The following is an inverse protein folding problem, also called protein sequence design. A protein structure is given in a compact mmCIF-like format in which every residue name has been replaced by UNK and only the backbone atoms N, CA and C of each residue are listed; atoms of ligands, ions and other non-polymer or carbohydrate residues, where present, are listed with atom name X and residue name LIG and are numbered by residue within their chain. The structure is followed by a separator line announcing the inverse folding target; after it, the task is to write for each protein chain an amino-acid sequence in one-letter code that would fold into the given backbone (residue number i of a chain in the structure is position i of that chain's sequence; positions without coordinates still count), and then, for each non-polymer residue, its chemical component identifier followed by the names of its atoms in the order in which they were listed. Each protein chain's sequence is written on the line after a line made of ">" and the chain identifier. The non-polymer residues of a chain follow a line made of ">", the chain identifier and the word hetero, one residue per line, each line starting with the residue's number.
data_IF_638977455599
#
_entry.id   IF_638977455599
#
_cell.length_a   1.000
_cell.length_b   1.000
_cell.length_c   1.000
_cell.angle_alpha   90.00
_cell.angle_beta   90.00
_cell.angle_gamma   90.00
#
_symmetry.space_group_name_H-M   'P 1'
#
loop_
_entity.id
_entity.type
_entity.pdbx_description
1 polymer ?
#
# COMPACT_ATOMS: atom_id res chain seq x y z
N UNK A 1 -7.74 9.79 -25.01
CA UNK A 1 -7.38 8.54 -24.47
C UNK A 1 -8.12 8.13 -23.63
N UNK A 2 -8.53 6.77 -23.84
CA UNK A 2 -8.94 5.74 -23.57
C UNK A 2 -8.70 5.20 -22.06
N UNK A 3 -9.77 5.89 -20.75
CA UNK A 3 -9.02 5.88 -19.34
C UNK A 3 -9.27 4.21 -19.02
N UNK A 4 -10.33 3.35 -19.63
CA UNK A 4 -10.49 1.91 -19.88
C UNK A 4 -8.81 1.46 -19.91
N UNK A 5 -8.72 1.43 -20.98
CA UNK A 5 -7.52 0.85 -21.37
C UNK A 5 -5.91 1.42 -20.07
N UNK A 6 -5.89 2.50 -20.15
CA UNK A 6 -5.34 2.88 -19.31
C UNK A 6 -5.15 2.45 -17.80
N UNK A 7 -6.36 2.07 -17.32
CA UNK A 7 -6.58 1.74 -16.03
C UNK A 7 -6.95 0.01 -15.66
N UNK A 8 -6.41 -0.24 -17.14
CA UNK A 8 -6.56 -2.29 -17.31
C UNK A 8 -5.67 -2.88 -16.60
N UNK A 9 -4.24 -2.51 -16.55
CA UNK A 9 -2.92 -3.11 -15.83
C UNK A 9 -2.87 -3.14 -14.83
N UNK A 10 -3.58 -1.87 -13.71
CA UNK A 10 -3.74 -1.64 -12.38
C UNK A 10 -4.83 -2.34 -11.90
N UNK A 11 -6.34 -2.72 -12.84
CA UNK A 11 -7.09 -3.45 -12.45
C UNK A 11 -6.64 -5.06 -12.38
N UNK A 12 -5.93 -5.37 -13.05
CA UNK A 12 -5.29 -7.04 -13.30
C UNK A 12 -4.25 -6.92 -11.95
N UNK A 13 -4.20 -6.07 -11.34
CA UNK A 13 -3.30 -6.14 -9.78
C UNK A 13 -3.61 -6.17 -8.51
N UNK A 14 -5.21 -6.19 -8.42
CA UNK A 14 -6.12 -6.35 -7.42
C UNK A 14 -6.06 -7.42 -7.08
N UNK A 15 -6.32 -7.42 -5.98
CA UNK A 15 -6.35 -8.99 -4.96
C UNK A 15 -7.77 -9.31 -5.24
N UNK A 16 -7.53 -10.49 -5.86
CA UNK A 16 -9.64 -10.86 -5.56
C UNK A 16 -10.43 -9.70 -6.87
N UNK A 17 -9.89 -9.99 -8.11
CA UNK A 17 -10.46 -8.57 -9.15
C UNK A 17 -11.12 -10.12 -9.74
N UNK A 18 -12.37 -10.34 -10.06
CA UNK A 18 -13.16 -11.34 -10.71
C UNK A 18 -13.44 -12.09 -9.91
N UNK A 19 -13.10 -12.20 -8.77
CA UNK A 19 -13.53 -13.26 -7.50
C UNK A 19 -14.98 -13.30 -7.50
N UNK A 20 -15.73 -15.01 -7.25
CA UNK A 20 -17.01 -15.20 -7.37
C UNK A 20 -16.99 -15.81 -6.10
N UNK A 21 -18.61 -16.04 -5.90
CA UNK A 21 -18.92 -16.52 -4.26
C UNK A 21 -20.25 -17.39 -4.59
N UNK A 22 -20.60 -17.90 -3.63
CA UNK A 22 -21.87 -18.76 -3.90
C UNK A 22 -22.87 -17.46 -2.76
N UNK A 23 -23.59 -17.14 -3.78
CA UNK A 23 -25.30 -16.84 -3.47
C UNK A 23 -26.37 -17.77 -3.30
N UNK A 24 -27.27 -17.47 -2.78
CA UNK A 24 -28.92 -17.94 -3.38
C UNK A 24 -28.85 -18.25 -4.39
N UNK A 25 -28.75 -17.35 -5.31
CA UNK A 25 -29.01 -16.96 -6.52
C UNK A 25 -28.39 -17.69 -7.43
N UNK A 26 -27.16 -18.43 -6.95
CA UNK A 26 -25.92 -19.14 -8.10
C UNK A 26 -24.46 -18.30 -7.35
N UNK A 27 -23.90 -18.92 -8.56
CA UNK A 27 -22.69 -18.06 -8.06
C UNK A 27 -22.56 -16.69 -9.02
N UNK A 28 -21.95 -15.77 -7.83
CA UNK A 28 -21.84 -14.15 -8.37
C UNK A 28 -20.97 -13.75 -8.45
N UNK A 29 -20.11 -12.79 -9.63
CA UNK A 29 -18.85 -11.79 -9.03
C UNK A 29 -18.74 -11.15 -8.46
N UNK A 30 -18.08 -10.68 -7.68
CA UNK A 30 -17.68 -10.26 -6.01
C UNK A 30 -17.54 -8.54 -7.06
N UNK A 31 -18.21 -7.50 -6.73
CA UNK A 31 -18.37 -6.27 -7.64
C UNK A 31 -18.09 -5.45 -5.96
N UNK A 32 -16.92 -4.83 -6.05
CA UNK A 32 -16.52 -4.23 -4.79
C UNK A 32 -16.57 -2.54 -5.64
N UNK A 33 -17.30 -1.76 -4.72
CA UNK A 33 -18.06 -0.79 -5.22
C UNK A 33 -17.60 0.42 -4.04
N UNK A 34 -17.06 0.22 -2.93
CA UNK A 34 -16.94 0.81 -2.12
C UNK A 34 -15.36 1.20 -1.51
N UNK A 35 -14.56 1.63 -2.83
CA UNK A 35 -13.05 2.22 -2.88
C UNK A 35 -13.31 3.52 -2.29
N UNK A 36 -13.30 4.35 -1.64
CA UNK A 36 -13.45 5.76 -1.06
C UNK A 36 -13.19 5.41 0.52
N UNK A 37 -13.89 4.19 0.82
CA UNK A 37 -14.34 4.05 2.08
C UNK A 37 -12.65 2.72 2.74
N UNK A 38 -12.52 2.05 1.67
CA UNK A 38 -11.72 1.41 1.78
C UNK A 38 -10.98 0.65 0.54
N UNK A 39 -9.35 0.78 0.68
CA UNK A 39 -8.78 -0.15 -0.68
C UNK A 39 -8.43 -1.25 -0.72
N UNK A 40 -8.36 -1.88 -1.74
CA UNK A 40 -8.60 -3.43 -1.22
C UNK A 40 -6.95 -3.71 -2.04
N UNK A 41 -6.35 -4.95 -1.47
CA UNK A 41 -4.65 -5.62 -1.23
C UNK A 41 -4.46 -5.26 -3.17
N UNK A 42 -3.68 -5.29 -3.52
CA UNK A 42 -2.98 -4.47 -4.77
C UNK A 42 -1.44 -5.86 -4.68
N UNK A 43 -1.90 -6.74 -5.66
CA UNK A 43 -0.62 -7.98 -5.69
C UNK A 43 0.95 -7.34 -5.51
N UNK A 44 1.09 -6.64 -6.40
CA UNK A 44 2.66 -5.68 -6.83
C UNK A 44 2.90 -5.22 -5.67
N UNK A 45 2.36 -4.84 -4.79
CA UNK A 45 2.86 -3.94 -3.20
C UNK A 45 2.77 -5.18 -2.17
N UNK A 46 1.53 -6.29 -2.03
CA UNK A 46 1.94 -6.98 -1.27
C UNK A 46 3.28 -7.97 -1.64
N UNK A 47 3.68 -8.43 -2.73
CA UNK A 47 4.74 -9.02 -3.11
C UNK A 47 6.38 -8.22 -2.84
N UNK A 48 6.34 -7.18 -2.69
CA UNK A 48 7.09 -6.42 -2.01
C UNK A 48 7.31 -6.28 -0.57
N UNK A 49 6.56 -6.44 -0.59
CA UNK A 49 5.73 -6.30 1.27
C UNK A 49 6.54 -7.91 1.74
N UNK A 50 5.86 -8.86 1.08
CA UNK A 50 6.39 -9.92 2.06
C UNK A 50 7.81 -10.63 1.28
N UNK A 51 7.67 -10.49 0.00
CA UNK A 51 8.87 -10.94 -0.77
C UNK A 51 10.37 -10.33 -0.11
N UNK A 52 10.63 -8.97 -0.36
CA UNK A 52 11.87 -8.22 -0.54
C UNK A 52 12.25 -7.40 1.24
N UNK A 53 10.68 -7.01 1.39
CA UNK A 53 10.87 -6.41 3.02
C UNK A 53 10.80 -7.46 4.04
N UNK A 54 9.56 -8.00 4.03
CA UNK A 54 9.14 -9.24 5.42
C UNK A 54 10.86 -10.03 5.51
N UNK A 55 11.69 -10.49 5.01
CA UNK A 55 12.76 -11.24 5.45
C UNK A 55 13.89 -10.57 6.18
N UNK A 56 13.69 -9.22 5.90
CA UNK A 56 14.94 -7.81 6.58
C UNK A 56 13.84 -7.36 7.40
N UNK A 57 12.53 -7.52 8.37
CA UNK A 57 11.83 -7.25 8.99
C UNK A 57 12.68 -7.09 10.38
N UNK A 58 12.60 -5.77 11.10
CA UNK A 58 13.86 -5.18 12.38
C UNK A 58 13.17 -4.07 12.53
N UNK A 59 13.67 -3.64 14.11
CA UNK A 59 13.67 -2.56 14.53
C UNK A 59 14.56 -1.70 13.90
N UNK A 60 13.90 -0.41 13.30
CA UNK A 60 14.04 0.73 12.66
C UNK A 60 15.31 1.80 13.59
N UNK A 61 15.49 1.06 14.40
CA UNK A 61 16.13 2.35 15.49
C UNK A 61 17.47 2.01 15.69
N UNK A 62 18.56 1.08 15.20
CA UNK A 62 19.70 0.75 15.19
C UNK A 62 20.05 0.64 14.11
N UNK A 63 21.28 0.56 13.56
CA UNK A 63 22.34 0.40 12.15
C UNK A 63 23.06 -0.37 12.26
N UNK A 64 23.19 -1.41 13.58
CA UNK A 64 23.85 -2.73 14.51
C UNK A 64 23.78 -4.14 13.54
N UNK A 65 22.79 -4.08 12.86
CA UNK A 65 22.35 -5.27 12.15
C UNK A 65 21.97 -5.37 10.70
N UNK A 66 22.54 -5.61 9.30
CA UNK A 66 21.65 -5.84 8.64
C UNK A 66 20.31 -5.33 8.54
N UNK A 67 19.40 -5.91 8.86
CA UNK A 67 18.24 -5.90 9.38
C UNK A 67 17.75 -4.61 9.89
N UNK A 68 18.21 -3.76 10.65
CA UNK A 68 18.12 -2.71 11.16
C UNK A 68 18.51 -1.63 10.09
N UNK A 69 19.66 -1.65 9.54
CA UNK A 69 20.58 -0.81 8.65
C UNK A 69 19.55 -0.69 7.85
N UNK A 70 18.83 -1.81 7.39
CA UNK A 70 17.97 -1.89 5.50
C UNK A 70 16.49 -1.08 6.17
N UNK A 71 15.76 -1.61 7.15
CA UNK A 71 14.43 -1.13 7.61
C UNK A 71 14.75 -0.11 7.88
N UNK A 72 15.63 1.32 8.46
CA UNK A 72 15.91 2.22 9.18
C UNK A 72 16.01 3.47 7.69
N UNK A 73 16.78 2.55 6.76
CA UNK A 73 17.38 3.32 5.04
C UNK A 73 16.05 3.21 4.02
N UNK A 74 15.58 2.45 4.33
CA UNK A 74 13.38 2.28 3.41
C UNK A 74 12.77 2.93 4.18
N UNK A 75 12.75 3.24 5.71
CA UNK A 75 11.96 4.04 6.19
C UNK A 75 12.04 5.68 5.82
N UNK A 76 13.30 6.06 5.74
CA UNK A 76 13.84 7.20 5.68
C UNK A 76 13.56 7.53 3.79
N UNK A 77 13.32 6.72 3.34
CA UNK A 77 13.49 7.32 1.86
C UNK A 77 12.27 6.61 1.47
N UNK A 78 10.81 5.96 1.96
CA UNK A 78 9.87 6.19 2.30
C UNK A 78 9.13 7.48 2.44
N UNK A 79 9.81 8.19 3.53
CA UNK A 79 9.31 9.58 4.29
C UNK A 79 9.94 10.51 3.33
N UNK A 80 11.04 10.70 2.19
CA UNK A 80 11.58 11.26 1.36
C UNK A 80 10.81 11.52 -0.18
N UNK A 81 10.15 10.19 -0.62
CA UNK A 81 9.45 10.31 -1.45
C UNK A 81 7.42 10.55 -0.87
N UNK A 82 7.32 10.61 -0.21
CA UNK A 82 5.71 11.15 0.75
C UNK A 82 6.18 12.71 0.56
N UNK A 83 7.12 12.70 0.79
CA UNK A 83 7.37 14.39 1.01
C UNK A 83 7.24 14.87 -0.97
N UNK A 84 7.85 14.52 -1.18
CA UNK A 84 7.90 14.53 -2.80
C UNK A 84 6.50 14.87 -3.49
N UNK A 85 5.92 13.42 -3.23
CA UNK A 85 4.37 13.42 -3.25
C UNK A 85 3.80 14.42 -2.88
N UNK A 86 3.45 14.67 -1.98
CA UNK A 86 3.23 15.78 -1.28
C UNK A 86 3.71 17.25 -1.42
N UNK A 87 4.68 17.38 -2.37
CA UNK A 87 4.83 19.35 -2.29
C UNK A 87 5.56 19.49 -0.87
N UNK A 88 6.20 18.44 -0.24
CA UNK A 88 6.36 19.16 1.34
C UNK A 88 7.93 19.80 1.29
N UNK A 89 8.33 20.73 1.67
CA UNK A 89 8.87 21.57 1.67
C UNK A 89 10.27 20.86 3.05
N UNK A 90 11.60 21.25 3.28
CA UNK A 90 12.23 20.54 4.00
C UNK A 90 12.53 20.87 5.29
N UNK A 91 11.41 21.76 5.81
CA UNK A 91 11.01 22.18 7.08
C UNK A 91 9.61 21.26 7.27
N UNK A 92 8.59 20.74 6.64
CA UNK A 92 7.29 20.37 6.88
C UNK A 92 8.10 18.92 7.34
N UNK A 93 7.12 18.20 8.45
CA UNK A 93 7.38 17.63 9.08
C UNK A 93 6.33 16.01 8.60
N UNK A 94 6.61 15.25 8.52
CA UNK A 94 5.67 13.86 8.17
C UNK A 94 5.76 13.17 9.94
N UNK A 95 4.48 13.28 10.07
CA UNK A 95 3.98 12.29 11.46
C UNK A 95 3.07 11.39 11.38
N UNK A 96 3.57 9.65 11.09
CA UNK A 96 2.73 8.73 11.09
C UNK A 96 1.99 8.64 12.12
N UNK A 97 0.64 8.36 11.81
CA UNK A 97 -0.50 8.03 12.82
C UNK A 97 -1.80 7.08 12.55
N UNK A 98 -1.52 6.06 13.41
CA UNK A 98 -3.14 5.59 13.07
C UNK A 98 -3.92 5.19 11.68
N UNK A 99 -5.07 5.15 11.12
CA UNK A 99 -5.80 4.82 10.31
C UNK A 99 -6.12 6.12 9.74
N UNK A 100 -5.60 6.83 9.54
CA UNK A 100 -6.35 8.00 9.14
C UNK A 100 -6.96 9.44 9.28
N UNK A 101 -7.69 9.44 8.43
CA UNK A 101 -8.92 10.91 9.06
C UNK A 101 -9.44 9.99 10.71
N UNK A 102 -9.79 9.05 10.55
CA UNK A 102 -10.69 8.55 12.03
C UNK A 102 -9.97 8.68 13.34
N UNK A 103 -8.07 8.02 13.28
CA UNK A 103 -7.62 8.78 14.22
C UNK A 103 -7.52 9.89 14.71
N UNK A 104 -7.07 10.80 13.90
CA UNK A 104 -6.21 11.94 13.47
C UNK A 104 -6.86 13.65 13.87
N UNK A 105 -8.63 13.47 13.97
CA UNK A 105 -9.69 14.57 15.06
C UNK A 105 -10.04 14.04 16.12
#
# INVERSE_FOLDING_TARGET
>A
MDIQKHFEPFRKGIIGEGYQFNTPYGKKTLRYADWLASGRLYKPIEEQIAGIFGPFVGNTHTETSETGTLMTKAYHYAHHLIKAHCNAGPEDVIITQGSGMTHMV
#
